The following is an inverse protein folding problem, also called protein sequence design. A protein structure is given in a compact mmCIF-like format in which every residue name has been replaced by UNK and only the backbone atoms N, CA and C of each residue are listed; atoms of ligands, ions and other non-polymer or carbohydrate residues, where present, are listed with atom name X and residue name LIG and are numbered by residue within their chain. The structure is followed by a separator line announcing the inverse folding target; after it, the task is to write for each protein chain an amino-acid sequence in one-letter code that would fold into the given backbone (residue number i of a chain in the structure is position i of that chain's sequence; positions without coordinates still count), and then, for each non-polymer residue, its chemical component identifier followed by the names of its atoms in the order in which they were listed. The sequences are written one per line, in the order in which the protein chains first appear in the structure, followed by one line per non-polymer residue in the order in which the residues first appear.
data_IF_093374338754
#
_entry.id   IF_093374338754
#
_cell.length_a   1.000
_cell.length_b   1.000
_cell.length_c   1.000
_cell.angle_alpha   90.00
_cell.angle_beta   90.00
_cell.angle_gamma   90.00
#
_symmetry.space_group_name_H-M   'P 1'
#
loop_
_entity.id
_entity.type
_entity.pdbx_description
1 polymer ?
#
# COMPACT_ATOMS: atom_id res chain seq x y z
N UNK A 1 -34.54 23.83 -20.32
CA UNK A 1 -34.89 22.71 -19.58
C UNK A 1 -33.48 22.46 -18.90
N UNK A 2 -32.99 22.96 -17.65
CA UNK A 2 -31.74 23.00 -16.58
C UNK A 2 -31.75 21.61 -16.48
N UNK A 3 -31.10 20.52 -17.12
CA UNK A 3 -30.80 19.30 -16.21
C UNK A 3 -29.95 19.18 -15.47
N UNK A 4 -30.89 19.17 -14.11
CA UNK A 4 -30.64 19.53 -13.11
C UNK A 4 -29.23 18.21 -11.95
N UNK A 5 -29.25 17.06 -13.16
CA UNK A 5 -28.11 16.09 -12.86
C UNK A 5 -26.68 16.04 -13.77
N UNK A 6 -26.42 17.29 -14.93
CA UNK A 6 -25.84 17.39 -15.42
C UNK A 6 -24.61 17.27 -14.69
N UNK A 7 -23.70 16.62 -14.69
CA UNK A 7 -22.20 16.07 -14.26
C UNK A 7 -22.17 15.89 -12.64
N UNK A 8 -23.64 15.02 -12.53
CA UNK A 8 -23.44 14.57 -11.01
C UNK A 8 -23.56 12.61 -10.76
N UNK A 9 -23.39 12.41 -9.38
CA UNK A 9 -23.50 11.21 -9.24
C UNK A 9 -24.54 10.93 -8.53
N UNK A 10 -25.62 10.19 -8.64
CA UNK A 10 -26.65 9.42 -7.18
C UNK A 10 -26.10 8.34 -6.37
N UNK A 11 -26.30 8.80 -5.44
CA UNK A 11 -25.98 6.96 -4.11
C UNK A 11 -27.45 7.47 -3.51
N UNK A 12 -27.77 6.38 -3.42
CA UNK A 12 -28.78 5.96 -2.67
C UNK A 12 -28.79 5.40 -0.75
N UNK A 13 -29.92 6.37 -0.64
CA UNK A 13 -29.26 6.45 0.91
C UNK A 13 -30.87 6.05 1.61
N UNK A 14 -30.73 4.64 2.65
CA UNK A 14 -31.56 4.72 3.50
C UNK A 14 -32.04 5.33 4.25
N UNK A 15 -32.63 6.81 4.66
CA UNK A 15 -33.16 7.93 5.37
C UNK A 15 -34.69 8.22 5.09
N UNK A 16 -35.20 8.25 6.44
CA UNK A 16 -36.88 8.60 5.86
C UNK A 16 -37.13 9.83 5.55
N UNK A 17 -36.09 10.73 5.69
CA UNK A 17 -36.48 12.58 5.29
C UNK A 17 -35.99 13.00 3.85
N UNK A 18 -34.83 11.82 3.03
CA UNK A 18 -34.36 12.44 2.10
C UNK A 18 -34.08 11.24 1.05
N UNK A 19 -34.53 10.95 -0.30
CA UNK A 19 -34.62 9.99 -1.02
C UNK A 19 -32.75 10.34 -1.94
N UNK A 20 -32.07 11.00 -1.82
CA UNK A 20 -30.58 11.20 -2.91
C UNK A 20 -29.77 12.12 -2.27
N UNK A 21 -28.78 11.93 -2.01
CA UNK A 21 -27.46 12.21 -2.06
C UNK A 21 -26.99 12.63 -3.08
N UNK A 22 -26.56 13.70 -3.49
CA UNK A 22 -25.90 14.22 -4.69
C UNK A 22 -24.40 14.86 -4.46
N UNK A 23 -23.44 14.49 -5.18
CA UNK A 23 -22.12 14.70 -5.59
C UNK A 23 -21.64 15.55 -6.53
N UNK A 24 -21.40 16.36 -6.21
CA UNK A 24 -20.56 17.03 -7.95
C UNK A 24 -19.47 16.13 -8.27
N UNK A 25 -19.66 15.54 -9.79
CA UNK A 25 -18.70 14.60 -10.10
C UNK A 25 -17.48 14.98 -10.22
N UNK A 26 -16.98 16.45 -10.35
CA UNK A 26 -16.07 16.84 -10.68
C UNK A 26 -15.03 17.07 -9.20
N UNK A 27 -15.45 16.75 -8.05
CA UNK A 27 -15.76 16.18 -6.50
C UNK A 27 -14.85 15.38 -6.19
N UNK A 28 -15.37 14.42 -7.03
CA UNK A 28 -14.93 12.99 -7.11
C UNK A 28 -13.59 12.35 -7.71
N UNK A 29 -12.62 12.22 -6.53
CA UNK A 29 -11.17 11.61 -6.82
C UNK A 29 -10.95 10.13 -6.50
N UNK A 30 -10.17 9.64 -7.74
CA UNK A 30 -9.83 8.24 -7.54
C UNK A 30 -8.48 8.04 -6.51
N UNK A 31 -8.93 7.21 -5.60
CA UNK A 31 -7.60 6.71 -4.22
C UNK A 31 -6.63 5.58 -4.90
N UNK A 32 -5.69 5.61 -4.67
CA UNK A 32 -5.33 4.31 -4.93
C UNK A 32 -4.71 3.87 -3.28
N UNK A 33 -5.20 2.49 -3.16
CA UNK A 33 -4.99 2.15 -1.49
C UNK A 33 -3.44 1.00 -1.60
N UNK A 34 -3.03 1.93 -0.72
CA UNK A 34 -1.66 1.03 -0.11
C UNK A 34 -1.43 0.03 0.92
N UNK A 35 -1.16 -0.99 0.63
CA UNK A 35 -1.32 -1.99 1.38
C UNK A 35 0.07 -2.65 1.36
N UNK A 36 0.45 -3.64 2.61
CA UNK A 36 1.51 -4.54 3.14
C UNK A 36 2.73 -3.63 3.29
N UNK A 37 3.85 -4.05 2.65
CA UNK A 37 5.53 -3.55 3.01
C UNK A 37 5.77 -2.17 2.10
N UNK A 38 6.29 -1.48 1.94
CA UNK A 38 6.39 -0.33 1.07
C UNK A 38 8.15 -0.02 0.75
N UNK A 39 9.20 -0.51 0.15
CA UNK A 39 10.39 -0.12 0.48
C UNK A 39 10.78 1.04 -0.99
N UNK A 40 11.26 2.33 0.05
CA UNK A 40 11.17 3.19 -1.34
C UNK A 40 13.17 3.15 -1.75
N UNK A 41 13.31 3.24 -3.00
CA UNK A 41 14.77 3.53 -3.61
C UNK A 41 15.32 3.99 -2.95
N UNK A 42 16.91 3.29 -2.48
CA UNK A 42 17.89 3.87 -1.53
C UNK A 42 17.94 3.23 -0.32
N UNK A 43 16.38 2.51 0.50
CA UNK A 43 16.37 2.64 1.97
C UNK A 43 16.12 0.53 2.16
N UNK A 44 16.19 -0.33 0.98
CA UNK A 44 16.39 -1.16 1.08
C UNK A 44 17.57 -1.88 2.45
N UNK A 45 18.49 -1.11 2.58
CA UNK A 45 19.51 -1.49 3.64
C UNK A 45 19.11 -1.23 5.14
N UNK A 46 17.72 -0.29 5.05
CA UNK A 46 17.37 0.10 6.15
C UNK A 46 15.91 -0.20 6.39
N UNK A 47 15.57 -1.65 7.35
CA UNK A 47 14.26 -1.88 7.52
C UNK A 47 13.33 -0.91 8.18
N UNK A 48 14.28 -0.23 9.00
CA UNK A 48 13.93 0.74 10.09
C UNK A 48 12.89 1.94 8.89
N UNK A 49 13.25 2.34 8.18
CA UNK A 49 12.83 3.24 7.21
C UNK A 49 11.78 3.03 6.11
N UNK A 50 11.62 1.05 6.36
CA UNK A 50 10.15 0.84 5.59
C UNK A 50 8.70 0.94 5.76
N UNK A 51 7.58 1.22 5.41
CA UNK A 51 6.67 1.53 5.61
C UNK A 51 5.81 0.26 5.74
N UNK A 52 4.59 0.02 6.75
CA UNK A 52 4.21 -1.19 6.94
C UNK A 52 2.91 -0.15 6.70
N UNK A 53 2.32 -0.99 6.09
CA UNK A 53 0.97 -0.13 5.66
C UNK A 53 -0.30 -0.48 6.34
N UNK A 54 0.10 -1.92 6.90
CA UNK A 54 -0.88 -2.94 7.52
C UNK A 54 -1.10 -2.19 8.85
N UNK A 55 -0.81 -1.53 9.62
CA UNK A 55 -0.81 -0.74 10.62
C UNK A 55 -1.30 0.62 10.73
N UNK A 56 -1.12 1.27 9.57
CA UNK A 56 -1.76 2.52 9.41
C UNK A 56 -3.13 2.39 9.06
N UNK A 57 -3.49 3.37 9.45
CA UNK A 57 -5.20 3.76 9.58
C UNK A 57 -6.09 3.84 8.06
N UNK A 58 -7.05 3.22 8.17
CA UNK A 58 -7.56 3.17 6.30
C UNK A 58 -7.80 4.26 5.59
N UNK A 59 -7.04 5.53 5.67
CA UNK A 59 -7.44 7.37 5.38
C UNK A 59 -5.56 7.21 5.27
N UNK A 60 -5.04 6.79 5.90
CA UNK A 60 -3.40 6.67 5.41
C UNK A 60 -2.99 5.82 4.50
N UNK A 61 -3.81 4.84 4.20
CA UNK A 61 -3.65 3.90 3.23
C UNK A 61 -3.97 4.53 1.85
N UNK A 62 -4.70 5.28 2.16
CA UNK A 62 -5.54 5.79 0.85
C UNK A 62 -5.03 7.20 0.63
N UNK A 63 -4.10 6.98 -0.70
CA UNK A 63 -3.61 8.30 -1.68
C UNK A 63 -4.14 8.61 -2.89
N UNK A 64 -4.03 10.04 -3.46
CA UNK A 64 -4.60 10.22 -4.50
C UNK A 64 -3.82 9.92 -5.84
N UNK A 65 -4.25 9.17 -6.54
CA UNK A 65 -3.90 8.69 -8.21
C UNK A 65 -3.43 9.51 -8.60
N UNK A 66 -3.49 11.14 -8.82
CA UNK A 66 -2.56 12.00 -9.16
C UNK A 66 -1.53 12.06 -8.85
N UNK A 67 -1.24 11.47 -7.34
CA UNK A 67 -0.04 11.96 -6.52
C UNK A 67 0.65 10.76 -6.44
N UNK A 68 0.43 9.62 -6.49
CA UNK A 68 0.89 7.98 -6.12
C UNK A 68 2.11 8.34 -7.50
N UNK A 69 3.29 7.92 -7.33
CA UNK A 69 3.89 7.00 -8.00
C UNK A 69 5.07 5.96 -7.52
N UNK A 70 4.40 5.09 -8.30
CA UNK A 70 4.48 3.59 -8.07
C UNK A 70 7.17 3.37 -8.39
N UNK A 71 6.97 4.67 -9.19
CA UNK A 71 8.70 4.43 -9.17
C UNK A 71 9.04 5.11 -8.47
N UNK A 72 8.88 5.84 -7.16
CA UNK A 72 9.42 5.74 -5.86
C UNK A 72 10.03 4.94 -5.06
N UNK A 73 9.16 3.69 -5.62
CA UNK A 73 10.01 1.94 -4.67
C UNK A 73 10.60 1.42 -5.74
N UNK A 74 11.39 0.60 -4.81
CA UNK A 74 12.34 -0.35 -5.23
C UNK A 74 11.62 -1.52 -5.18
N UNK A 75 10.81 -2.07 -3.66
CA UNK A 75 10.27 -3.02 -3.53
C UNK A 75 9.02 -3.02 -2.76
N UNK A 76 7.83 -3.88 -2.98
CA UNK A 76 6.52 -3.88 -2.21
C UNK A 76 6.28 -5.85 -1.61
N UNK A 77 6.25 -6.17 -0.45
CA UNK A 77 5.78 -7.16 -0.44
C UNK A 77 4.82 -7.15 0.69
N UNK A 78 3.76 -8.46 0.75
CA UNK A 78 2.86 -8.42 1.82
C UNK A 78 3.37 -9.64 2.79
N UNK A 79 2.76 -9.33 3.83
CA UNK A 79 2.82 -10.55 5.15
C UNK A 79 2.09 -11.73 4.34
N UNK A 80 2.74 -12.54 3.39
CA UNK A 80 2.08 -14.17 3.08
C UNK A 80 2.50 -15.02 3.86
N UNK A 81 1.85 -16.17 3.68
CA UNK A 81 2.33 -17.45 4.43
C UNK A 81 3.66 -17.52 3.92
N UNK A 82 4.79 -18.06 4.56
CA UNK A 82 5.96 -19.17 4.38
C UNK A 82 6.58 -17.85 4.14
N UNK A 83 6.04 -16.82 3.82
CA UNK A 83 7.16 -15.46 3.53
C UNK A 83 8.24 -15.07 4.33
N UNK A 84 7.36 -15.30 5.86
CA UNK A 84 8.66 -15.59 7.34
C UNK A 84 9.74 -15.93 7.50
N UNK A 85 9.21 -17.36 6.95
CA UNK A 85 10.55 -18.55 6.88
C UNK A 85 11.44 -18.29 5.70
N UNK A 86 11.33 -17.86 4.99
CA UNK A 86 11.95 -17.56 3.63
C UNK A 86 13.14 -16.25 4.22
N UNK A 87 12.42 -15.34 4.54
CA UNK A 87 13.09 -14.00 5.02
C UNK A 87 14.20 -14.31 6.81
N UNK A 88 13.71 -15.44 7.57
CA UNK A 88 14.71 -16.08 8.34
C UNK A 88 15.60 -16.65 7.62
N UNK A 89 15.31 -17.42 6.61
CA UNK A 89 16.34 -18.54 6.11
C UNK A 89 17.53 -17.26 5.89
N UNK A 90 17.26 -16.22 5.27
CA UNK A 90 18.29 -15.10 4.43
C UNK A 90 18.77 -14.58 5.68
N UNK A 91 18.19 -14.39 7.08
CA UNK A 91 18.55 -13.51 7.80
C UNK A 91 19.40 -14.25 9.10
N UNK A 92 18.99 -15.82 9.12
CA UNK A 92 20.12 -16.36 10.17
C UNK A 92 21.53 -16.60 9.96
N UNK A 93 22.31 -16.55 8.76
CA UNK A 93 23.85 -16.04 8.65
C UNK A 93 24.17 -15.34 8.97
N UNK A 94 23.64 -14.26 9.39
CA UNK A 94 23.73 -12.49 9.95
C UNK A 94 23.64 -12.54 11.70
N UNK A 95 23.19 -13.82 12.43
CA UNK A 95 22.78 -14.04 13.70
C UNK A 95 21.61 -12.69 13.87
N UNK A 96 20.51 -12.26 12.59
CA UNK A 96 19.43 -11.64 13.19
C UNK A 96 17.84 -12.99 13.45
N UNK A 97 17.52 -12.57 13.96
CA UNK A 97 16.21 -13.50 14.11
C UNK A 97 14.70 -12.20 14.47
N UNK A 98 13.72 -13.24 13.42
CA UNK A 98 12.39 -12.27 13.74
C UNK A 98 11.27 -13.04 13.91
N UNK A 99 11.82 -13.69 14.58
CA UNK A 99 10.81 -15.03 15.16
C UNK A 99 9.77 -14.71 14.58
N UNK A 100 9.57 -14.91 13.17
CA UNK A 100 8.05 -15.07 12.37
C UNK A 100 6.95 -13.85 12.91
N UNK A 101 7.90 -12.65 12.70
CA UNK A 101 7.26 -11.50 13.09
C UNK A 101 7.92 -10.78 12.05
N UNK A 102 7.62 -10.33 10.81
CA UNK A 102 8.13 -9.39 10.00
C UNK A 102 8.35 -7.73 10.97
N UNK A 103 7.70 -7.47 11.61
CA UNK A 103 7.47 -6.56 12.17
C UNK A 103 8.64 -5.94 12.71
N UNK A 104 9.86 -7.03 13.18
CA UNK A 104 10.84 -7.15 13.58
C UNK A 104 11.81 -6.55 12.99
N UNK A 105 11.82 -6.67 11.56
CA UNK A 105 12.46 -6.19 10.49
C UNK A 105 12.96 -4.59 10.84
N UNK A 106 11.53 -3.97 10.82
CA UNK A 106 11.06 -2.48 11.22
C UNK A 106 12.19 -2.28 12.72
N UNK A 107 12.27 -3.04 13.15
CA UNK A 107 13.72 -2.56 14.61
C UNK A 107 14.86 -2.59 13.95
N UNK A 108 15.23 -3.00 12.86
CA UNK A 108 16.61 -3.54 12.45
C UNK A 108 16.95 -1.61 11.88
N UNK A 109 17.99 -0.93 12.27
CA UNK A 109 18.63 -0.02 11.86
C UNK A 109 19.59 -0.24 10.33
N UNK A 110 19.93 -1.24 10.37
CA UNK A 110 20.88 -1.59 8.86
C UNK A 110 20.96 -3.00 8.61
N UNK A 111 20.89 -3.71 7.69
CA UNK A 111 21.08 -5.01 7.31
C UNK A 111 22.56 -4.88 6.36
N UNK A 112 23.47 -6.12 6.85
CA UNK A 112 24.23 -6.09 5.67
C UNK A 112 23.99 -6.36 4.17
N UNK A 113 24.52 -5.78 2.85
CA UNK A 113 24.08 -5.27 1.97
C UNK A 113 23.79 -6.70 1.39
N UNK A 114 24.52 -7.87 1.65
CA UNK A 114 24.09 -9.20 0.49
C UNK A 114 22.51 -9.64 1.71
N UNK A 115 22.72 -9.66 2.39
CA UNK A 115 21.26 -9.58 3.04
C UNK A 115 19.86 -9.37 2.94
N UNK A 116 20.58 -7.62 2.36
CA UNK A 116 19.23 -7.27 2.34
C UNK A 116 18.94 -6.78 0.08
N UNK A 117 19.96 -7.71 -0.87
CA UNK A 117 19.99 -7.68 -1.97
C UNK A 117 19.13 -9.19 -1.71
N UNK A 118 19.55 -10.06 -1.15
CA UNK A 118 19.04 -11.50 -1.01
C UNK A 118 17.44 -11.29 -0.72
N UNK A 119 16.72 -10.56 0.15
CA UNK A 119 15.32 -10.22 0.65
C UNK A 119 14.97 -9.42 -0.65
N UNK A 120 15.81 -8.25 -1.36
CA UNK A 120 14.93 -8.08 -2.61
C UNK A 120 14.72 -9.22 -3.40
N UNK A 121 15.59 -10.09 -3.67
CA UNK A 121 15.58 -11.20 -4.58
C UNK A 121 14.07 -11.56 -4.44
N UNK A 122 14.16 -12.04 -3.17
CA UNK A 122 13.29 -12.80 -2.41
C UNK A 122 11.51 -12.36 -2.37
N UNK A 123 11.55 -11.29 -2.23
CA UNK A 123 10.43 -10.39 -2.55
C UNK A 123 9.88 -10.05 -3.93
N UNK A 124 11.06 -9.56 -5.20
CA UNK A 124 10.66 -9.30 -6.04
C UNK A 124 10.14 -11.29 -6.57
N UNK A 125 10.81 -12.06 -6.51
CA UNK A 125 10.59 -13.75 -6.94
C UNK A 125 9.01 -14.16 -7.36
N UNK A 126 8.72 -14.56 -8.13
CA UNK A 126 7.05 -14.59 -8.93
C UNK A 126 6.24 -15.73 -7.66
N UNK A 127 6.80 -16.08 -6.40
CA UNK A 127 6.19 -16.36 -5.26
C UNK A 127 5.61 -15.56 -4.71
N UNK A 128 6.32 -14.29 -4.47
CA UNK A 128 5.82 -13.52 -3.47
C UNK A 128 5.62 -11.98 -4.11
N UNK A 129 6.13 -11.81 -5.43
CA UNK A 129 6.08 -10.38 -5.81
C UNK A 129 4.62 -10.27 -6.31
N UNK A 130 3.98 -9.52 -6.10
CA UNK A 130 3.23 -8.59 -7.19
C UNK A 130 3.52 -7.61 -8.20
N UNK A 131 3.23 -7.97 -9.38
CA UNK A 131 3.96 -7.13 -10.33
C UNK A 131 4.22 -5.63 -10.29
N UNK A 132 3.09 -4.70 -9.62
CA UNK A 132 3.24 -3.67 -9.67
C UNK A 132 3.96 -2.69 -10.97
N UNK A 133 4.65 -3.40 -11.47
CA UNK A 133 4.67 -2.37 -13.41
C UNK A 133 3.53 -2.11 -13.61
N UNK A 134 2.29 -2.81 -13.61
CA UNK A 134 0.86 -1.90 -13.28
C UNK A 134 0.34 -1.98 -12.49
N UNK A 135 0.22 -0.59 -13.17
CA UNK A 135 -0.83 0.11 -11.83
C UNK A 135 -2.01 -0.42 -11.66
N UNK A 136 -2.70 -1.36 -12.26
CA UNK A 136 -4.21 -1.91 -12.27
C UNK A 136 -3.75 -2.64 -10.60
N UNK A 137 -2.66 -3.37 -10.31
CA UNK A 137 -2.49 -4.13 -9.02
C UNK A 137 -3.05 -3.20 -8.16
N UNK A 138 -2.69 -2.30 -7.46
CA UNK A 138 -3.68 -1.43 -6.73
C UNK A 138 -4.89 -1.03 -6.72
N UNK A 139 -5.60 -1.85 -5.29
CA UNK A 139 -7.12 -1.25 -5.48
C UNK A 139 -7.67 0.14 -5.69
N UNK A 140 -8.15 0.74 -6.38
CA UNK A 140 -9.25 1.74 -6.95
C UNK A 140 -10.10 2.07 -6.05
N UNK A 141 -10.61 2.96 -5.37
CA UNK A 141 -11.61 3.61 -4.96
C UNK A 141 -11.61 5.07 -4.94
N UNK A 142 -13.11 5.58 -5.59
CA UNK A 142 -13.71 6.73 -6.04
C UNK A 142 -14.35 7.17 -4.54
N UNK A 143 -13.59 8.34 -4.01
CA UNK A 143 -13.77 9.10 -2.61
C UNK A 143 -14.31 10.72 -3.06
N UNK A 144 -15.02 11.08 -1.80
CA UNK A 144 -15.29 12.67 -2.02
C UNK A 144 -14.99 12.77 -0.38
N UNK A 145 -13.72 13.92 -0.57
CA UNK A 145 -13.49 14.53 0.41
C UNK A 145 -14.61 15.55 1.21
N UNK A 146 -14.95 15.38 2.02
CA UNK A 146 -16.27 16.11 3.01
C UNK A 146 -15.43 17.47 3.53
N UNK A 147 -15.39 18.93 2.46
CA UNK A 147 -14.78 20.28 3.33
C UNK A 147 -15.69 20.47 4.69
N UNK A 148 -15.35 20.22 5.75
CA UNK A 148 -15.88 20.76 7.03
C UNK A 148 -15.89 22.48 7.12
#
# INVERSE_FOLDING_TARGET
MEILLDGKRIFEVENPNYEYVVFPAEKIQTYIQLNGYLIKKGDLQYPKKWINMEDASDMDRLVLESSFNPDEYECLFFDDLGLKESIQKILSPYNIQIDNDIKKLLSINELPLKAALELKELFTSEKYANDYSNPLDFARYEGYEFEC
#
